data_IF_543256597745
#
_entry.id   IF_543256597745
#
_cell.length_a   1.000
_cell.length_b   1.000
_cell.length_c   1.000
_cell.angle_alpha   90.00
_cell.angle_beta   90.00
_cell.angle_gamma   90.00
#
_symmetry.space_group_name_H-M   'P 1'
#
loop_
_entity.id
_entity.type
_entity.pdbx_description
1 polymer ?
#
# COMPACT_ATOMS: atom_id res chain seq x y z
N UNK A 1 4.29 18.61 2.12
CA UNK A 1 3.71 20.26 1.98
C UNK A 1 3.26 21.70 1.54
N UNK A 2 5.17 21.37 1.59
CA UNK A 2 5.78 22.84 1.04
C UNK A 2 4.98 22.52 -0.93
N UNK A 3 5.44 21.70 -1.57
CA UNK A 3 4.42 21.42 -3.06
C UNK A 3 2.99 21.40 -3.29
N UNK A 4 2.23 21.17 -2.08
CA UNK A 4 0.55 21.21 -1.90
C UNK A 4 0.56 22.91 -2.12
N UNK A 5 1.29 23.57 -1.13
CA UNK A 5 0.96 24.73 -0.71
C UNK A 5 1.30 25.79 -1.85
N UNK A 6 2.32 25.65 -2.67
CA UNK A 6 3.04 26.08 -3.84
C UNK A 6 2.15 25.94 -5.37
N UNK A 7 1.03 24.68 -5.37
CA UNK A 7 0.54 24.80 -6.14
C UNK A 7 -0.82 25.66 -6.33
N UNK A 8 -0.95 26.18 -7.61
CA UNK A 8 -1.93 27.16 -7.90
C UNK A 8 -3.43 26.54 -7.64
N UNK A 9 -3.55 25.67 -8.15
CA UNK A 9 -5.12 24.99 -8.12
C UNK A 9 -4.98 24.27 -6.88
N UNK A 10 -4.98 23.94 -5.62
CA UNK A 10 -5.09 23.03 -4.82
C UNK A 10 -6.31 22.06 -4.69
N UNK A 11 -7.46 22.06 -5.70
CA UNK A 11 -8.59 21.67 -5.80
C UNK A 11 -8.12 20.49 -7.12
N UNK A 12 -7.37 20.78 -7.63
CA UNK A 12 -6.52 19.52 -7.99
C UNK A 12 -5.76 18.38 -7.57
N UNK A 13 -5.41 18.09 -6.27
CA UNK A 13 -4.54 17.92 -5.64
C UNK A 13 -5.43 16.63 -4.91
N UNK A 14 -5.78 15.11 -5.14
CA UNK A 14 -7.00 14.56 -4.60
C UNK A 14 -6.12 13.37 -3.55
N UNK A 15 -4.84 13.09 -3.87
CA UNK A 15 -4.59 12.32 -2.98
C UNK A 15 -2.64 12.63 -2.62
N UNK A 16 -2.66 11.99 -1.23
CA UNK A 16 -1.26 11.57 -1.34
C UNK A 16 -0.57 10.37 -1.01
N UNK A 17 0.45 10.13 -1.96
CA UNK A 17 1.12 8.87 -2.13
C UNK A 17 2.26 8.56 -1.74
N UNK A 18 2.72 7.72 -0.71
CA UNK A 18 3.63 7.20 0.03
C UNK A 18 4.17 5.68 -0.02
N UNK A 19 5.45 5.76 -0.73
CA UNK A 19 6.15 4.88 -0.55
C UNK A 19 6.61 4.05 0.74
N UNK A 20 5.90 2.97 1.08
CA UNK A 20 6.49 2.46 2.80
C UNK A 20 6.31 0.84 2.32
N UNK A 21 7.59 0.17 2.83
CA UNK A 21 8.85 1.11 2.80
C UNK A 21 9.41 1.74 1.65
N UNK A 22 10.10 2.83 1.91
CA UNK A 22 10.38 3.85 0.46
C UNK A 22 11.56 3.39 0.01
N UNK A 23 11.40 3.27 -1.49
CA UNK A 23 12.08 2.83 -2.59
C UNK A 23 12.79 4.23 -3.27
N UNK A 24 14.62 4.18 -3.05
CA UNK A 24 15.40 3.44 -3.02
C UNK A 24 16.57 3.36 -1.57
N UNK A 25 15.67 3.90 -1.07
CA UNK A 25 16.33 3.71 0.52
C UNK A 25 15.86 2.35 1.33
N UNK A 26 14.54 1.69 0.89
CA UNK A 26 14.13 0.77 1.69
C UNK A 26 14.00 0.88 2.84
N UNK A 27 13.88 2.24 3.48
CA UNK A 27 13.31 3.00 5.01
C UNK A 27 12.47 2.87 5.17
N UNK A 28 11.70 2.40 6.39
CA UNK A 28 10.43 2.47 6.79
C UNK A 28 9.62 3.84 7.41
N UNK A 29 8.71 4.39 7.13
CA UNK A 29 7.88 5.35 7.90
C UNK A 29 7.66 5.11 9.45
N UNK A 30 8.02 5.27 10.39
CA UNK A 30 7.73 5.46 12.05
C UNK A 30 5.85 5.31 11.77
N UNK A 31 5.64 4.81 12.82
CA UNK A 31 3.91 5.06 12.76
C UNK A 31 3.53 6.56 13.10
N UNK A 32 3.72 6.80 13.67
CA UNK A 32 3.53 8.55 13.71
C UNK A 32 3.24 9.44 12.58
N UNK A 33 4.58 9.39 11.70
CA UNK A 33 5.06 9.89 10.88
C UNK A 33 3.96 10.02 10.13
N UNK A 34 3.29 8.11 9.93
CA UNK A 34 2.43 7.76 8.46
C UNK A 34 0.89 8.70 8.92
N UNK A 35 0.79 8.67 10.68
CA UNK A 35 0.09 9.07 11.15
C UNK A 35 -0.41 10.72 11.08
N UNK A 36 1.08 11.82 11.03
CA UNK A 36 1.01 13.33 10.90
C UNK A 36 0.26 13.31 9.05
N UNK A 37 0.47 12.72 8.48
CA UNK A 37 0.52 12.23 7.02
C UNK A 37 -0.78 12.01 6.58
N UNK A 38 -1.22 11.06 7.40
CA UNK A 38 -3.19 10.71 7.01
C UNK A 38 -3.98 11.97 7.82
N UNK A 39 -3.17 12.50 8.63
CA UNK A 39 -3.45 13.54 9.32
C UNK A 39 -4.13 14.67 8.37
N UNK A 40 -2.82 15.29 7.78
CA UNK A 40 -2.57 16.10 7.06
C UNK A 40 -3.78 15.87 5.75
N UNK A 41 -3.74 14.89 5.06
CA UNK A 41 -4.64 13.92 4.05
C UNK A 41 -6.11 14.45 4.91
N UNK A 42 -6.32 14.02 5.51
CA UNK A 42 -8.11 15.08 6.28
C UNK A 42 -8.10 16.15 6.66
N UNK A 43 -7.06 17.03 6.85
CA UNK A 43 -7.25 18.40 6.88
C UNK A 43 -7.55 18.78 5.62
N UNK A 44 -7.21 18.31 4.54
CA UNK A 44 -7.15 18.80 3.35
C UNK A 44 -8.39 18.05 2.19
N UNK A 45 -8.73 16.95 2.96
CA UNK A 45 -9.68 16.22 2.48
C UNK A 45 -9.41 15.55 1.05
N UNK A 46 -7.77 15.15 1.14
CA UNK A 46 -7.53 13.87 0.79
C UNK A 46 -6.86 12.95 0.37
N UNK A 47 -7.35 11.98 -0.34
CA UNK A 47 -6.75 10.56 -0.29
C UNK A 47 -5.67 10.28 0.08
N UNK A 48 -5.32 9.23 1.11
CA UNK A 48 -3.64 8.87 1.66
C UNK A 48 -3.69 7.33 0.93
N UNK A 49 -2.35 6.82 0.04
CA UNK A 49 -2.25 6.00 -0.95
C UNK A 49 -0.87 5.52 -0.21
N UNK A 50 -1.00 4.35 0.61
CA UNK A 50 0.33 3.72 0.90
C UNK A 50 0.69 2.70 -0.50
N UNK A 51 1.61 2.98 -0.91
CA UNK A 51 2.67 2.09 -1.46
C UNK A 51 3.32 1.42 -0.71
N UNK A 52 2.95 -0.02 -0.63
CA UNK A 52 3.47 -0.91 0.49
C UNK A 52 4.05 -2.23 -0.44
N UNK A 53 4.47 -2.19 -2.13
CA UNK A 53 5.18 -3.27 -2.73
C UNK A 53 6.19 -3.88 -2.09
N UNK A 54 6.78 -2.99 -1.10
CA UNK A 54 8.41 -3.85 -0.68
C UNK A 54 7.90 -4.23 0.85
N UNK A 55 6.44 -4.28 1.15
CA UNK A 55 6.71 -4.55 3.02
C UNK A 55 7.23 -5.89 3.25
N UNK A 56 7.37 -6.94 2.42
CA UNK A 56 7.65 -8.45 2.72
C UNK A 56 9.31 -8.55 2.18
N UNK A 57 9.90 -7.14 1.83
CA UNK A 57 11.22 -7.42 1.57
C UNK A 57 12.16 -6.17 2.35
N UNK A 58 11.63 -5.87 3.34
CA UNK A 58 12.07 -4.53 4.03
C UNK A 58 13.40 -5.29 4.88
N UNK A 59 14.66 -5.90 4.16
CA UNK A 59 15.40 -6.58 4.27
C UNK A 59 16.12 -5.94 5.61
N UNK A 60 15.91 -4.64 5.95
CA UNK A 60 16.85 -3.51 6.69
C UNK A 60 15.94 -2.80 7.15
N UNK A 61 14.96 -3.13 8.21
CA UNK A 61 14.21 -2.58 8.74
C UNK A 61 15.12 -2.93 10.16
N UNK A 62 15.61 -1.64 10.88
CA UNK A 62 15.67 -1.72 12.18
C UNK A 62 14.94 -2.05 12.93
N UNK A 63 15.38 -3.09 14.13
CA UNK A 63 14.61 -4.04 15.00
C UNK A 63 13.54 -2.94 15.48
N UNK A 64 14.28 -1.85 15.73
CA UNK A 64 12.79 -1.00 16.80
C UNK A 64 12.01 -0.18 15.89
N UNK A 65 12.14 -0.01 14.50
CA UNK A 65 11.25 0.26 13.94
C UNK A 65 10.55 -0.84 12.47
N UNK A 66 9.81 -1.82 13.05
CA UNK A 66 9.21 -2.85 12.25
C UNK A 66 8.28 -1.69 11.58
N UNK A 67 8.19 -2.31 10.32
CA UNK A 67 7.09 -2.06 9.05
C UNK A 67 5.61 -2.09 9.68
N UNK A 68 4.92 -1.42 9.50
CA UNK A 68 3.48 -1.18 10.03
C UNK A 68 2.36 -0.78 8.84
N UNK A 69 1.74 -1.47 8.16
CA UNK A 69 0.51 -0.92 7.54
C UNK A 69 -0.05 -0.04 7.72
N UNK A 70 -0.15 1.10 6.92
CA UNK A 70 -1.25 2.29 6.65
C UNK A 70 -2.57 1.43 7.04
N UNK A 71 -2.99 0.32 6.62
CA UNK A 71 -4.08 -0.17 7.70
C UNK A 71 -4.17 -0.51 9.00
N UNK A 72 -3.15 -0.84 9.83
CA UNK A 72 -3.31 -1.00 11.01
C UNK A 72 -3.18 0.35 11.56
N UNK A 73 -2.70 1.21 11.18
CA UNK A 73 -2.49 2.59 11.86
C UNK A 73 -4.61 2.93 11.87
N UNK A 74 -5.25 3.14 10.74
CA UNK A 74 -6.46 3.44 10.47
C UNK A 74 -7.15 2.34 10.92
N UNK A 75 -6.81 1.64 11.52
CA UNK A 75 -8.04 0.48 12.35
C UNK A 75 -7.47 0.31 13.81
N UNK A 76 -6.70 1.29 14.03
CA UNK A 76 -6.32 1.48 15.57
C UNK A 76 -7.17 2.22 16.45
N UNK A 77 -8.19 3.14 15.50
CA UNK A 77 -8.23 4.03 16.09
C UNK A 77 -7.94 5.27 15.74
N UNK A 78 -6.58 5.65 16.49
CA UNK A 78 -6.19 7.01 16.72
C UNK A 78 -5.44 7.64 15.81
N UNK A 79 -6.74 8.20 14.93
CA UNK A 79 -6.26 9.40 14.42
C UNK A 79 -7.65 10.31 13.43
N UNK A 80 -7.70 11.08 12.89
CA UNK A 80 -9.00 11.86 12.37
C UNK A 80 -9.10 11.58 10.93
N UNK A 81 -8.52 10.64 10.04
CA UNK A 81 -8.98 10.10 8.69
C UNK A 81 -10.01 9.34 8.49
N UNK A 82 -11.07 9.90 7.43
CA UNK A 82 -12.10 8.55 7.06
C UNK A 82 -11.30 7.42 7.02
N UNK A 83 -11.67 6.43 7.06
CA UNK A 83 -11.72 5.02 6.44
C UNK A 83 -11.56 4.97 4.94
N UNK A 84 -12.56 5.68 4.07
CA UNK A 84 -12.80 5.80 2.98
C UNK A 84 -11.96 6.11 2.18
N UNK A 85 -11.12 7.08 2.55
CA UNK A 85 -9.87 7.88 2.18
C UNK A 85 -8.50 6.70 2.34
N UNK A 86 -8.22 6.06 2.80
CA UNK A 86 -7.00 5.12 2.79
C UNK A 86 -7.20 4.43 1.91
N UNK A 87 -5.83 4.10 1.12
CA UNK A 87 -6.04 3.14 0.44
C UNK A 87 -4.45 2.56 0.45
N UNK A 88 -4.55 1.29 0.13
CA UNK A 88 -2.99 0.39 0.12
C UNK A 88 -2.83 -0.08 -1.51
N UNK A 89 -1.77 -0.02 -1.91
CA UNK A 89 -1.50 -0.89 -3.09
C UNK A 89 -0.54 -1.63 -2.63
N UNK A 90 0.02 -2.81 -3.44
CA UNK A 90 1.12 -3.88 -3.33
C UNK A 90 0.86 -4.44 -4.50
N UNK A 91 2.40 -5.34 -4.82
CA UNK A 91 2.13 -6.14 -6.05
C UNK A 91 3.48 -7.15 -5.81
N UNK A 92 3.11 -8.87 -6.31
CA UNK A 92 3.89 -10.02 -6.04
C UNK A 92 5.21 -9.19 -6.67
N UNK A 93 5.47 -8.35 -7.52
CA UNK A 93 6.78 -8.03 -8.09
C UNK A 93 8.28 -8.29 -6.93
N UNK A 94 7.51 -7.72 -6.27
CA UNK A 94 9.22 -7.90 -5.20
C UNK A 94 9.02 -8.66 -4.05
N UNK A 95 7.47 -8.54 -3.38
CA UNK A 95 7.27 -9.54 -2.23
C UNK A 95 7.13 -11.02 -2.69
N UNK A 96 7.30 -12.03 -3.60
CA UNK A 96 7.18 -12.89 -4.33
C UNK A 96 8.12 -13.06 -5.51
N UNK A 97 9.21 -12.15 -5.46
CA UNK A 97 10.01 -12.18 -6.34
C UNK A 97 9.35 -12.97 -7.82
N UNK A 98 8.45 -12.23 -8.02
CA UNK A 98 7.51 -12.63 -9.57
C UNK A 98 7.11 -11.79 -10.37
N UNK A 99 7.83 -10.77 -10.78
CA UNK A 99 7.79 -9.45 -11.66
C UNK A 99 6.96 -9.77 -13.15
N UNK A 100 7.03 -11.10 -13.56
CA UNK A 100 7.05 -11.94 -14.68
C UNK A 100 5.40 -12.00 -15.09
N UNK A 101 4.77 -12.04 -13.41
CA UNK A 101 3.30 -12.46 -13.58
C UNK A 101 2.56 -10.59 -13.89
N UNK A 102 3.20 -9.78 -13.42
CA UNK A 102 2.27 -8.56 -13.46
C UNK A 102 1.09 -8.55 -13.11
N UNK A 103 1.09 -8.91 -11.55
CA UNK A 103 0.11 -8.84 -10.75
C UNK A 103 0.24 -7.73 -9.62
N UNK A 104 -0.76 -6.89 -8.94
CA UNK A 104 -0.60 -5.83 -8.08
C UNK A 104 -2.34 -5.86 -7.29
N UNK A 105 -2.53 -6.18 -6.69
CA UNK A 105 -3.55 -5.12 -6.12
C UNK A 105 -4.18 -4.34 -5.19
N UNK A 106 -5.03 -3.22 -5.14
CA UNK A 106 -5.56 -2.64 -4.56
C UNK A 106 -6.46 -2.56 -2.76
N UNK A 107 -5.96 -2.14 -2.28
CA UNK A 107 -7.15 -2.33 -1.08
C UNK A 107 -7.79 -1.46 -0.36
N UNK A 108 -8.92 -1.38 -0.79
CA UNK A 108 -9.27 -0.34 0.48
C UNK A 108 -10.72 -0.58 1.06
N UNK A 109 -10.78 0.16 2.24
CA UNK A 109 -11.77 -1.20 3.58
C UNK A 109 -13.02 -0.16 3.39
N UNK A 110 -13.25 1.10 3.11
CA UNK A 110 -13.95 1.45 3.22
C UNK A 110 -14.87 2.40 1.93
N UNK A 111 -13.85 2.22 0.96
CA UNK A 111 -14.31 2.92 -0.43
C UNK A 111 -15.11 2.41 -1.85
N UNK A 112 -16.67 1.70 -1.42
CA UNK A 112 -17.03 0.65 -2.62
C UNK A 112 -16.63 1.29 -3.84
N UNK A 113 -16.81 2.53 -4.49
CA UNK A 113 -16.91 3.47 -5.25
C UNK A 113 -15.86 3.22 -5.85
N UNK A 114 -14.62 3.72 -5.28
CA UNK A 114 -13.42 3.33 -5.71
C UNK A 114 -12.70 1.94 -6.27
N UNK A 115 -13.27 0.97 -5.10
CA UNK A 115 -12.90 -0.59 -5.73
C UNK A 115 -13.87 -0.60 -7.29
N UNK A 116 -15.20 -0.56 -7.42
CA UNK A 116 -16.14 -0.44 -8.47
C UNK A 116 -15.29 -0.04 -9.51
N UNK A 117 -14.98 1.34 -9.57
CA UNK A 117 -14.33 2.20 -10.57
C UNK A 117 -13.02 1.62 -11.01
N UNK A 118 -12.17 1.12 -9.99
CA UNK A 118 -10.49 0.78 -10.55
C UNK A 118 -10.75 -0.84 -10.85
N UNK A 119 -11.61 -1.85 -10.48
CA UNK A 119 -12.35 -3.12 -10.98
C UNK A 119 -12.70 -3.23 -12.08
N UNK A 120 -13.34 -2.25 -12.37
CA UNK A 120 -14.02 -2.23 -14.09
C UNK A 120 -12.73 -1.59 -14.93
N UNK A 121 -12.00 -1.01 -14.16
CA UNK A 121 -10.82 -0.98 -15.68
C UNK A 121 -9.62 -1.90 -15.25
N UNK A 122 -9.46 -3.10 -14.17
CA UNK A 122 -8.66 -3.52 -13.90
C UNK A 122 -9.31 -4.84 -14.62
N UNK A 123 -10.45 -5.63 -14.72
CA UNK A 123 -11.03 -6.75 -15.15
C UNK A 123 -10.68 -7.27 -16.81
N UNK A 124 -9.81 -6.59 -17.25
CA UNK A 124 -8.87 -6.89 -18.47
C UNK A 124 -7.83 -6.81 -18.40
N UNK A 125 -7.33 -6.31 -17.62
CA UNK A 125 -5.74 -6.17 -17.32
C UNK A 125 -4.83 -7.25 -17.00
N UNK A 126 -5.22 -8.28 -15.72
CA UNK A 126 -4.46 -9.47 -15.22
C UNK A 126 -4.84 -10.70 -16.14
N UNK A 127 -3.98 -11.23 -16.57
CA UNK A 127 -4.49 -12.33 -17.20
C UNK A 127 -5.24 -13.62 -16.09
N UNK A 128 -5.86 -14.87 -16.59
CA UNK A 128 -6.32 -15.71 -15.71
C UNK A 128 -5.34 -16.95 -15.14
N UNK A 129 -4.08 -17.25 -15.46
CA UNK A 129 -2.89 -17.72 -15.21
C UNK A 129 -2.49 -16.94 -14.69
N UNK A 130 -2.02 -15.63 -14.18
CA UNK A 130 -1.85 -14.72 -13.24
C UNK A 130 -2.82 -14.88 -11.96
N UNK A 131 -3.95 -14.57 -12.13
CA UNK A 131 -5.08 -15.18 -11.36
C UNK A 131 -5.06 -15.93 -10.80
N UNK A 132 -4.94 -17.29 -11.08
CA UNK A 132 -5.09 -18.57 -10.72
C UNK A 132 -3.57 -18.37 -9.27
N UNK A 133 -2.33 -18.52 -10.64
CA UNK A 133 -1.47 -18.58 -9.55
C UNK A 133 -1.07 -18.01 -7.90
N UNK A 134 -1.45 -16.12 -8.20
CA UNK A 134 -1.39 -15.65 -6.91
C UNK A 134 -2.71 -16.43 -6.22
N UNK A 135 -3.86 -16.75 -6.69
CA UNK A 135 -4.89 -17.51 -5.79
C UNK A 135 -4.21 -18.52 -4.97
N UNK A 136 -3.45 -19.36 -5.96
CA UNK A 136 -3.27 -20.34 -4.85
C UNK A 136 -1.85 -20.72 -4.09
N UNK A 137 -1.19 -19.37 -4.15
CA UNK A 137 -0.17 -19.09 -3.42
C UNK A 137 -0.58 -18.06 -1.72
N UNK A 138 -1.75 -17.53 -2.53
CA UNK A 138 -2.23 -16.69 -1.06
C UNK A 138 -3.08 -17.70 -0.51
N UNK A 139 -4.05 -18.40 -0.85
CA UNK A 139 -4.69 -20.25 0.05
C UNK A 139 -3.36 -21.22 0.31
N UNK A 140 -2.15 -21.33 0.10
CA UNK A 140 -1.34 -22.05 0.35
C UNK A 140 -1.17 -21.89 1.94
N UNK A 141 -1.24 -23.46 2.75
CA UNK A 141 -1.07 -23.55 3.93
C UNK A 141 0.63 -22.92 4.11
N UNK A 142 1.53 -23.04 2.90
CA UNK A 142 2.81 -22.69 2.62
C UNK A 142 2.93 -21.56 2.74
N UNK A 143 2.44 -20.50 2.81
CA UNK A 143 2.22 -19.09 2.79
C UNK A 143 3.11 -18.24 3.54
N UNK A 144 3.24 -18.43 4.76
CA UNK A 144 4.49 -18.19 5.72
C UNK A 144 6.06 -18.68 5.48
N UNK A 145 6.25 -20.24 5.01
CA UNK A 145 7.14 -20.38 4.79
C UNK A 145 7.57 -19.92 3.48
N UNK A 146 6.90 -19.60 2.25
CA UNK A 146 7.34 -18.64 1.13
C UNK A 146 7.86 -17.46 1.49
N UNK A 147 7.02 -16.90 2.51
CA UNK A 147 7.36 -15.51 2.73
C UNK A 147 8.98 -15.43 3.70
N UNK A 148 9.19 -16.25 4.48
CA UNK A 148 10.27 -16.54 5.43
C UNK A 148 11.43 -17.03 4.01
N UNK A 149 10.91 -17.74 2.96
CA UNK A 149 12.32 -17.77 2.02
C UNK A 149 12.68 -16.62 1.49
N UNK A 150 11.39 -15.60 0.76
CA UNK A 150 11.90 -14.45 0.26
C UNK A 150 12.24 -13.64 1.11
N UNK A 151 12.43 -14.10 2.89
CA UNK A 151 13.10 -12.97 3.58
C UNK A 151 14.90 -13.51 3.43
N UNK A 152 14.93 -14.51 2.93
CA UNK A 152 16.07 -15.23 3.48
C UNK A 152 17.64 -15.69 2.25
N UNK A 153 16.58 -15.13 1.08
CA UNK A 153 17.36 -15.47 -0.34
C UNK A 153 17.96 -13.96 -0.97
#
# INVERSE_FOLDING_TARGET
MATYDAHPEKLRIKALLIANPHNPCDSVHAPDTIRKLMNFCHDKGLHYISDEVSALTAFNTDADTPFTSALSLVNDGKGGIQKSRVHVVSSASKDLGSPGMRIGWLISQANSDLLYSVGWKAVWQVSSLSSLYITAVLKSAKLSDLIVLSHNG
#
